data_IF_959863850040
#
_entry.id   IF_959863850040
#
_cell.length_a   1.000
_cell.length_b   1.000
_cell.length_c   1.000
_cell.angle_alpha   90.00
_cell.angle_beta   90.00
_cell.angle_gamma   90.00
#
_symmetry.space_group_name_H-M   'P 1'
#
loop_
_entity.id
_entity.type
_entity.pdbx_description
1 polymer ?
#
# COMPACT_ATOMS: atom_id res chain seq x y z
N UNK A 1 4.21 -76.04 -34.07
CA UNK A 1 5.28 -74.85 -32.99
C UNK A 1 5.15 -73.59 -34.07
N UNK A 2 4.63 -72.11 -33.47
CA UNK A 2 4.72 -71.12 -34.00
C UNK A 2 3.92 -70.07 -33.37
N UNK A 3 4.47 -69.91 -31.94
CA UNK A 3 3.84 -68.86 -31.72
C UNK A 3 4.04 -67.41 -32.03
N UNK A 4 2.99 -66.22 -32.39
CA UNK A 4 2.94 -64.81 -32.16
C UNK A 4 2.06 -63.85 -31.93
N UNK A 5 1.59 -63.39 -31.34
CA UNK A 5 1.46 -62.18 -31.06
C UNK A 5 -0.46 -61.61 -30.70
N UNK A 6 -0.83 -61.94 -29.38
CA UNK A 6 -1.52 -60.14 -29.60
C UNK A 6 -1.68 -60.05 -27.65
N UNK A 7 -1.09 -59.47 -27.59
CA UNK A 7 -0.92 -58.56 -26.52
C UNK A 7 -1.55 -57.20 -26.30
N UNK A 8 -3.15 -56.91 -26.47
CA UNK A 8 -3.51 -56.18 -26.45
C UNK A 8 -4.19 -55.52 -25.19
N UNK A 9 -2.75 -54.38 -25.02
CA UNK A 9 -2.75 -53.17 -23.97
C UNK A 9 -4.16 -52.26 -24.08
N UNK A 10 -4.67 -52.58 -22.65
CA UNK A 10 -5.66 -51.71 -22.41
C UNK A 10 -5.14 -50.82 -21.24
N UNK A 11 -3.85 -50.24 -21.61
CA UNK A 11 -3.90 -48.82 -20.58
C UNK A 11 -3.32 -47.93 -21.09
N UNK A 12 -4.51 -47.13 -21.28
CA UNK A 12 -4.29 -45.38 -22.23
C UNK A 12 -5.46 -44.60 -21.54
N UNK A 13 -6.11 -45.08 -20.73
CA UNK A 13 -7.51 -44.00 -20.37
C UNK A 13 -7.09 -42.97 -19.38
N UNK A 14 -6.07 -44.05 -18.52
CA UNK A 14 -5.92 -43.37 -17.04
C UNK A 14 -4.91 -42.48 -17.62
N UNK A 15 -4.13 -42.54 -17.90
CA UNK A 15 -2.79 -41.80 -18.36
C UNK A 15 -3.38 -40.41 -18.84
N UNK A 16 -4.35 -40.35 -20.06
CA UNK A 16 -4.80 -39.18 -20.31
C UNK A 16 -5.57 -38.25 -19.70
N UNK A 17 -5.94 -38.47 -18.21
CA UNK A 17 -7.08 -37.87 -17.89
C UNK A 17 -5.63 -37.40 -16.54
N UNK A 18 -4.97 -38.11 -15.87
CA UNK A 18 -3.99 -37.21 -15.33
C UNK A 18 -2.73 -36.47 -16.34
N UNK A 19 -2.70 -36.31 -17.53
CA UNK A 19 -2.27 -35.49 -17.92
C UNK A 19 -3.03 -34.35 -18.23
N UNK A 20 -3.97 -34.39 -18.30
CA UNK A 20 -5.83 -33.00 -18.44
C UNK A 20 -5.41 -32.41 -17.13
N UNK A 21 -5.47 -33.44 -16.09
CA UNK A 21 -5.03 -32.26 -14.44
C UNK A 21 -4.08 -31.70 -14.35
N UNK A 22 -3.01 -32.25 -14.81
CA UNK A 22 -1.42 -31.19 -14.64
C UNK A 22 -1.65 -30.21 -15.39
N UNK A 23 -1.98 -29.86 -16.49
CA UNK A 23 -2.16 -28.44 -17.38
C UNK A 23 -3.08 -27.99 -16.68
N UNK A 24 -4.05 -28.61 -15.98
CA UNK A 24 -4.46 -27.15 -15.14
C UNK A 24 -4.07 -26.22 -13.96
N UNK A 25 -3.06 -26.67 -13.64
CA UNK A 25 -1.91 -25.92 -12.84
C UNK A 25 -1.51 -25.11 -13.44
N UNK A 26 -2.05 -24.48 -14.16
CA UNK A 26 -1.87 -23.01 -15.02
C UNK A 26 -1.20 -22.13 -13.98
N UNK A 27 0.13 -21.68 -13.24
CA UNK A 27 0.74 -21.06 -12.34
C UNK A 27 0.01 -19.79 -12.50
N UNK A 28 -0.89 -19.36 -11.33
CA UNK A 28 -1.67 -18.40 -11.11
C UNK A 28 -0.29 -17.24 -11.04
N UNK A 29 0.11 -16.34 -11.74
CA UNK A 29 1.01 -15.59 -11.58
C UNK A 29 0.88 -14.13 -10.61
N UNK A 30 1.54 -14.63 -9.29
CA UNK A 30 1.15 -13.48 -8.01
C UNK A 30 0.88 -12.48 -8.88
N UNK A 31 0.21 -11.13 -8.66
CA UNK A 31 -0.49 -10.05 -8.77
C UNK A 31 0.91 -9.35 -7.93
N UNK A 32 1.30 -8.18 -9.51
CA UNK A 32 2.35 -7.10 -8.87
C UNK A 32 1.59 -6.27 -8.07
N UNK A 33 1.49 -5.35 -7.09
CA UNK A 33 1.58 -3.94 -7.11
C UNK A 33 1.75 -2.89 -7.82
N UNK A 34 3.51 -3.05 -7.98
CA UNK A 34 4.66 -2.51 -9.26
C UNK A 34 4.08 -3.10 -10.31
N UNK A 35 3.10 -2.68 -11.05
CA UNK A 35 3.18 -3.72 -12.31
C UNK A 35 4.38 -3.67 -13.55
N UNK A 36 5.06 -2.79 -13.64
CA UNK A 36 6.07 -2.47 -14.78
C UNK A 36 7.34 -3.09 -13.89
N UNK A 37 7.99 -3.88 -14.62
CA UNK A 37 9.22 -4.68 -13.95
C UNK A 37 10.40 -4.22 -14.02
N UNK A 38 10.73 -2.99 -15.03
CA UNK A 38 12.00 -2.17 -15.20
C UNK A 38 11.25 -1.14 -13.52
N UNK A 39 10.56 -0.52 -13.13
CA UNK A 39 10.29 0.10 -12.23
C UNK A 39 10.17 -0.85 -10.68
N UNK A 40 9.61 -1.74 -10.64
CA UNK A 40 9.63 -2.62 -9.74
C UNK A 40 11.45 -3.13 -9.44
N UNK A 41 12.43 -3.55 -10.29
CA UNK A 41 13.79 -3.53 -10.06
C UNK A 41 14.63 -2.04 -9.63
N UNK A 42 13.76 -1.13 -10.09
CA UNK A 42 14.52 0.15 -9.44
C UNK A 42 13.70 0.62 -8.60
N UNK A 43 12.81 0.34 -7.59
CA UNK A 43 12.27 0.21 -6.35
C UNK A 43 13.30 -0.12 -5.22
N UNK A 44 13.36 -1.67 -5.90
CA UNK A 44 13.91 -2.41 -4.89
C UNK A 44 15.78 -2.50 -5.08
N UNK A 45 16.42 -1.89 -6.06
CA UNK A 45 17.60 -1.24 -5.48
C UNK A 45 18.05 -0.49 -4.65
N UNK A 46 16.86 1.16 -4.93
CA UNK A 46 16.80 1.74 -3.63
C UNK A 46 16.66 1.41 -2.80
N UNK A 47 15.65 0.43 -2.16
CA UNK A 47 15.15 0.26 -1.01
C UNK A 47 16.63 -0.43 -0.87
N UNK A 48 17.15 -1.45 -1.16
CA UNK A 48 18.49 -2.09 -0.89
C UNK A 48 19.53 -1.01 -0.51
N UNK A 49 19.44 0.17 -1.27
CA UNK A 49 20.95 1.55 -1.00
C UNK A 49 20.14 1.60 0.94
N UNK A 50 19.17 2.08 0.61
CA UNK A 50 18.64 2.75 2.09
C UNK A 50 18.86 1.90 3.06
N UNK A 51 18.01 0.48 2.98
CA UNK A 51 18.44 -0.50 3.74
C UNK A 51 19.94 -0.80 4.40
N UNK A 52 20.74 -0.46 3.82
CA UNK A 52 22.15 -0.67 4.38
C UNK A 52 22.63 0.56 5.28
N UNK A 53 21.86 1.82 4.18
CA UNK A 53 22.42 3.23 4.86
C UNK A 53 21.80 2.89 6.46
N UNK A 54 20.47 2.28 6.98
CA UNK A 54 19.67 2.07 8.13
C UNK A 54 20.31 0.40 8.64
N UNK A 55 21.05 0.28 8.30
CA UNK A 55 21.90 -0.91 8.97
C UNK A 55 21.77 -1.09 10.55
N UNK A 56 21.66 0.24 10.94
CA UNK A 56 21.83 -0.27 12.51
C UNK A 56 20.51 0.39 13.25
N UNK A 57 19.44 -0.17 12.20
CA UNK A 57 17.46 0.13 12.88
C UNK A 57 17.44 -1.27 11.97
N UNK A 58 17.94 -2.20 11.89
CA UNK A 58 17.48 -3.42 10.93
C UNK A 58 16.66 -4.21 11.58
N UNK A 59 16.41 -4.22 12.91
CA UNK A 59 15.02 -5.16 13.42
C UNK A 59 13.89 -4.31 13.70
N UNK A 60 14.48 -2.91 13.61
CA UNK A 60 13.37 -1.89 13.81
C UNK A 60 12.69 -1.66 12.30
N UNK A 61 13.26 -1.70 11.74
CA UNK A 61 12.67 -1.35 10.45
C UNK A 61 12.24 -2.68 9.41
N UNK A 62 12.90 -3.51 9.68
CA UNK A 62 12.85 -4.32 8.66
C UNK A 62 12.24 -6.04 9.15
N UNK A 63 12.27 -6.05 10.19
CA UNK A 63 11.64 -7.29 11.09
C UNK A 63 10.08 -7.00 10.60
N UNK A 64 9.52 -6.01 10.04
CA UNK A 64 8.09 -6.13 9.68
C UNK A 64 7.59 -6.81 8.43
N UNK A 65 8.93 -6.83 7.14
CA UNK A 65 9.01 -7.56 6.17
C UNK A 65 8.66 -8.88 6.14
N UNK A 66 8.80 -9.64 6.99
CA UNK A 66 8.54 -11.39 7.44
C UNK A 66 7.09 -11.25 7.38
N UNK A 67 6.73 -12.12 6.25
CA UNK A 67 4.95 -12.69 6.75
C UNK A 67 4.45 -11.60 5.73
N UNK A 68 4.69 -10.79 5.41
CA UNK A 68 3.75 -9.61 4.16
C UNK A 68 3.64 -10.44 3.30
N UNK A 69 2.19 -10.29 2.51
CA UNK A 69 1.58 -10.43 0.72
C UNK A 69 3.04 -10.13 0.31
N UNK A 70 2.66 -10.39 -1.13
CA UNK A 70 3.27 -9.32 -2.08
C UNK A 70 3.08 -7.99 -2.55
N UNK A 71 1.56 -7.25 -2.10
CA UNK A 71 1.42 -6.05 -2.28
C UNK A 71 2.28 -5.04 -1.37
N UNK A 72 2.11 -5.75 -0.06
CA UNK A 72 2.16 -5.18 1.06
C UNK A 72 3.77 -4.72 0.71
N UNK A 73 4.59 -5.64 0.77
CA UNK A 73 5.83 -5.91 0.41
C UNK A 73 6.19 -5.27 -0.64
N UNK A 74 5.95 -4.72 -1.83
CA UNK A 74 6.16 -3.95 -2.65
C UNK A 74 6.09 -2.37 -2.52
N UNK A 75 4.81 -2.06 -2.12
CA UNK A 75 4.64 -0.82 -1.56
C UNK A 75 5.33 -0.15 -0.45
N UNK A 76 5.49 -1.33 0.33
CA UNK A 76 6.60 -1.07 1.83
C UNK A 76 7.85 -0.34 1.35
N UNK A 77 8.56 -1.38 0.32
CA UNK A 77 9.76 -1.15 -0.39
C UNK A 77 9.87 0.13 -1.22
N UNK A 78 8.46 0.47 -2.08
CA UNK A 78 8.27 1.46 -2.28
C UNK A 78 8.48 2.99 -1.45
N UNK A 79 7.86 2.60 -0.31
CA UNK A 79 8.23 3.94 1.03
C UNK A 79 9.69 4.36 1.48
N UNK A 80 10.06 2.70 1.77
CA UNK A 80 11.57 2.90 1.92
C UNK A 80 12.70 3.10 1.09
N UNK A 81 12.40 3.08 -0.39
CA UNK A 81 13.27 3.49 -1.86
C UNK A 81 13.12 5.08 -1.28
N UNK A 82 12.32 5.93 -1.32
CA UNK A 82 11.45 7.26 -1.69
C UNK A 82 11.10 7.87 -0.16
N UNK A 83 11.35 7.58 1.11
CA UNK A 83 10.87 8.38 2.15
C UNK A 83 12.66 9.28 2.51
N UNK A 84 11.86 10.43 3.22
CA UNK A 84 13.00 10.91 3.56
C UNK A 84 13.75 10.73 4.72
N UNK A 85 15.03 10.39 5.04
CA UNK A 85 16.18 10.02 6.02
C UNK A 85 15.72 10.25 6.97
N UNK A 86 15.10 11.46 7.49
CA UNK A 86 14.35 12.01 8.80
C UNK A 86 13.78 10.69 9.53
N UNK A 87 12.78 10.37 8.56
CA UNK A 87 11.61 9.52 8.88
C UNK A 87 12.17 7.90 8.93
N UNK A 88 13.46 7.67 8.20
CA UNK A 88 14.15 6.05 8.14
C UNK A 88 14.98 6.23 9.26
N UNK A 89 15.58 7.40 10.14
CA UNK A 89 15.69 7.76 11.80
C UNK A 89 14.95 7.74 12.62
N UNK A 90 14.07 7.96 12.20
CA UNK A 90 12.99 8.38 13.71
C UNK A 90 11.63 7.37 13.88
N UNK A 91 11.16 6.89 12.46
CA UNK A 91 10.05 5.60 13.11
C UNK A 91 10.66 5.07 12.74
N UNK A 92 9.50 3.29 12.98
CA UNK A 92 9.36 2.31 13.14
C UNK A 92 9.20 1.41 11.81
N UNK A 93 9.23 0.37 11.04
CA UNK A 93 8.32 -0.76 10.29
C UNK A 93 7.11 -0.77 10.49
N UNK A 94 6.75 -0.45 11.48
CA UNK A 94 5.46 -1.00 12.25
C UNK A 94 4.53 0.07 11.88
N UNK A 95 4.64 1.03 12.03
CA UNK A 95 4.85 2.62 11.64
C UNK A 95 3.66 2.67 9.82
N UNK A 96 5.18 2.42 8.84
CA UNK A 96 4.88 2.18 7.63
C UNK A 96 3.67 1.27 7.43
N UNK A 97 4.26 -0.06 7.61
CA UNK A 97 3.49 -0.70 7.69
C UNK A 97 1.53 -0.80 7.32
N UNK A 98 1.41 0.11 9.12
CA UNK A 98 0.18 0.80 9.32
C UNK A 98 -0.36 1.27 8.53
N UNK A 99 0.89 2.37 7.71
CA UNK A 99 0.13 3.48 6.96
C UNK A 99 -0.28 2.46 5.10
N UNK A 100 0.69 1.69 5.05
CA UNK A 100 0.41 0.98 3.68
C UNK A 100 -0.84 0.07 4.04
N UNK A 101 -1.15 -0.31 4.75
CA UNK A 101 -2.29 -1.05 5.18
C UNK A 101 -3.51 -0.32 4.80
N UNK A 102 -3.60 0.91 6.03
CA UNK A 102 -4.90 1.99 5.55
C UNK A 102 -4.79 2.61 4.57
N UNK A 103 -3.73 2.46 3.33
CA UNK A 103 -3.78 3.32 2.22
C UNK A 103 -4.82 1.95 1.48
N UNK A 104 -4.26 1.17 1.07
CA UNK A 104 -4.70 -0.25 0.66
C UNK A 104 -6.33 -0.48 1.33
N UNK A 105 -6.68 -0.64 2.34
CA UNK A 105 -8.05 -0.81 3.24
C UNK A 105 -9.27 0.95 2.29
N UNK A 106 -8.82 1.72 2.36
CA UNK A 106 -9.67 3.50 2.03
C UNK A 106 -9.84 2.59 0.33
N UNK A 107 -8.62 2.21 -0.20
CA UNK A 107 -8.57 1.49 -1.84
C UNK A 107 -9.83 0.67 -2.18
N UNK A 108 -9.98 -0.27 -1.05
CA UNK A 108 -10.91 -1.05 -1.13
C UNK A 108 -12.14 -0.94 -0.72
N UNK A 109 -12.40 0.21 0.07
CA UNK A 109 -13.21 0.48 0.95
C UNK A 109 -14.51 1.21 -0.04
N UNK A 110 -13.60 2.34 -0.59
CA UNK A 110 -14.43 3.04 -1.83
C UNK A 110 -14.64 2.73 -2.74
N UNK A 111 -15.63 2.88 -3.46
CA UNK A 111 -16.33 2.32 -4.66
C UNK A 111 -15.47 2.70 -5.30
N UNK A 112 -14.64 3.75 -5.84
CA UNK A 112 -13.84 4.59 -6.96
C UNK A 112 -12.36 4.43 -6.38
N UNK A 113 -12.17 3.62 -5.43
CA UNK A 113 -10.49 3.08 -5.39
C UNK A 113 -10.32 2.45 -6.35
N UNK A 114 -11.20 1.27 -7.01
CA UNK A 114 -10.31 0.56 -7.84
C UNK A 114 -10.11 1.32 -9.14
N UNK A 115 -10.98 2.67 -9.76
CA UNK A 115 -10.78 3.52 -10.83
C UNK A 115 -9.20 4.36 -10.65
N UNK A 116 -9.02 4.15 -9.53
CA UNK A 116 -7.72 4.93 -9.46
C UNK A 116 -6.67 4.24 -9.92
N UNK A 117 -5.81 4.96 -11.00
CA UNK A 117 -4.95 4.06 -11.43
C UNK A 117 -3.96 3.73 -10.76
N UNK A 118 -2.81 3.01 -11.50
CA UNK A 118 -1.61 2.35 -9.79
C UNK A 118 -0.47 3.47 -10.27
N UNK A 119 -0.25 4.05 -10.95
CA UNK A 119 0.96 5.22 -10.87
C UNK A 119 0.08 6.39 -9.54
N UNK A 120 -0.85 6.48 -9.96
CA UNK A 120 -1.42 7.96 -9.22
C UNK A 120 -1.54 7.47 -7.69
N UNK A 121 -2.40 6.19 -7.42
CA UNK A 121 -2.06 5.84 -6.21
C UNK A 121 -1.08 5.77 -5.37
N UNK A 122 0.34 5.00 -6.01
CA UNK A 122 1.80 4.67 -5.49
C UNK A 122 1.75 6.51 -5.07
N UNK A 123 1.96 7.36 -6.07
CA UNK A 123 2.16 8.59 -5.64
C UNK A 123 1.71 9.72 -4.95
N UNK A 124 0.54 9.52 -4.64
CA UNK A 124 -0.57 10.54 -4.24
C UNK A 124 -1.06 10.05 -2.98
N UNK A 125 -1.77 9.09 -3.09
CA UNK A 125 -2.31 8.03 -1.61
C UNK A 125 -1.47 6.99 -0.46
N UNK A 126 -0.27 6.28 -1.36
CA UNK A 126 0.31 5.45 -0.56
C UNK A 126 1.18 6.48 0.41
N UNK A 127 1.70 7.15 -0.38
CA UNK A 127 2.67 8.19 0.58
C UNK A 127 2.20 9.00 1.77
N UNK A 128 2.71 8.92 2.92
CA UNK A 128 2.20 8.81 4.70
C UNK A 128 1.88 10.48 5.04
N UNK A 129 2.57 11.68 4.46
CA UNK A 129 2.84 12.80 4.84
C UNK A 129 2.56 13.76 3.27
N UNK A 130 1.78 14.70 3.49
CA UNK A 130 1.80 15.45 2.27
C UNK A 130 2.66 16.29 2.53
N UNK A 131 3.26 17.03 3.26
CA UNK A 131 4.59 18.28 3.67
C UNK A 131 5.68 17.88 4.22
N UNK A 132 6.15 18.86 5.18
CA UNK A 132 6.86 18.78 5.56
C UNK A 132 6.52 18.84 7.44
N UNK A 133 5.27 17.99 7.53
CA UNK A 133 4.82 17.91 9.01
C UNK A 133 5.48 16.86 9.31
N UNK A 134 5.64 16.59 10.55
CA UNK A 134 6.21 15.77 11.61
C UNK A 134 4.94 14.09 11.34
N UNK A 135 4.86 13.29 11.26
CA UNK A 135 4.01 11.95 10.71
C UNK A 135 3.62 11.66 12.12
N UNK A 136 2.71 11.43 12.08
CA UNK A 136 1.54 11.06 13.31
C UNK A 136 0.55 9.79 12.87
N UNK A 137 -0.33 9.21 13.21
CA UNK A 137 -1.69 8.51 12.85
C UNK A 137 -2.93 9.08 12.30
N UNK A 138 -2.48 10.23 11.66
CA UNK A 138 -3.74 10.67 11.45
C UNK A 138 -4.52 9.97 9.87
N UNK A 139 -3.73 9.19 9.31
CA UNK A 139 -4.19 8.21 8.33
C UNK A 139 -5.29 7.38 9.06
N UNK A 140 -4.79 6.65 9.53
CA UNK A 140 -5.90 5.97 10.64
C UNK A 140 -6.84 6.44 11.29
N UNK A 141 -6.95 7.58 12.21
CA UNK A 141 -7.55 7.97 12.85
C UNK A 141 -8.46 8.36 11.56
N UNK A 142 -8.42 9.03 10.77
CA UNK A 142 -9.65 10.32 9.95
C UNK A 142 -9.62 9.32 9.01
N UNK A 143 -9.17 7.67 8.46
CA UNK A 143 -10.34 6.87 8.01
C UNK A 143 -11.24 6.19 8.54
N UNK A 144 -10.62 6.30 9.67
CA UNK A 144 -12.32 5.70 10.87
C UNK A 144 -13.34 6.77 10.84
N UNK A 145 -13.10 8.07 11.43
CA UNK A 145 -14.27 8.97 11.47
C UNK A 145 -14.33 9.44 10.19
N UNK A 146 -13.98 9.42 8.55
CA UNK A 146 -14.80 9.38 7.59
C UNK A 146 -15.42 8.35 6.77
N UNK A 147 -14.29 7.66 7.20
CA UNK A 147 -15.26 6.25 5.61
C UNK A 147 -16.30 5.95 5.71
N UNK A 148 -17.46 6.59 6.60
CA UNK A 148 -18.72 6.10 6.72
C UNK A 148 -19.34 7.36 6.25
N UNK A 149 -18.92 8.56 6.07
CA UNK A 149 -19.48 9.87 6.36
C UNK A 149 -19.24 10.31 4.45
N UNK A 150 -18.29 9.86 4.06
CA UNK A 150 -18.33 10.09 2.72
C UNK A 150 -18.65 8.37 1.85
N UNK A 151 -19.32 7.36 2.30
CA UNK A 151 -19.90 6.65 1.78
C UNK A 151 -20.41 6.31 1.13
N UNK A 152 -20.42 5.70 -0.11
CA UNK A 152 -21.42 5.66 -1.66
C UNK A 152 -21.45 7.01 -2.53
N UNK A 153 -20.50 8.07 -1.40
CA UNK A 153 -20.57 9.11 -2.95
C UNK A 153 -19.38 9.28 -3.93
N UNK A 154 -19.57 9.74 -5.03
CA UNK A 154 -19.02 9.78 -6.25
C UNK A 154 -17.28 10.75 -5.58
N UNK A 155 -16.59 10.58 -6.20
CA UNK A 155 -14.70 11.06 -5.82
C UNK A 155 -15.12 12.92 -5.57
N UNK A 156 -16.27 13.33 -6.24
CA UNK A 156 -16.24 14.87 -6.24
C UNK A 156 -16.82 15.77 -4.86
N UNK A 157 -18.14 14.48 -4.84
CA UNK A 157 -18.41 14.83 -3.51
C UNK A 157 -18.55 14.47 -2.43
N UNK A 158 -17.21 13.26 -2.11
CA UNK A 158 -16.85 13.06 -1.13
C UNK A 158 -15.62 13.91 -0.57
N UNK A 159 -15.26 14.53 -2.11
CA UNK A 159 -13.98 15.56 -1.42
C UNK A 159 -14.39 16.82 -0.74
N UNK A 160 -15.94 17.16 -1.47
CA UNK A 160 -16.59 18.49 -0.27
C UNK A 160 -16.91 17.61 0.53
N UNK A 161 -17.39 16.99 0.75
CA UNK A 161 -17.62 16.37 2.24
C UNK A 161 -16.30 16.30 3.15
N UNK A 162 -15.05 15.87 2.79
CA UNK A 162 -13.79 15.85 3.59
C UNK A 162 -13.38 17.24 3.97
N UNK A 163 -13.39 18.70 3.11
CA UNK A 163 -13.66 19.63 3.28
C UNK A 163 -14.62 20.44 4.30
N UNK A 164 -15.63 20.20 4.55
CA UNK A 164 -17.21 20.47 5.27
C UNK A 164 -15.98 19.61 6.22
N UNK A 165 -15.82 18.65 6.79
CA UNK A 165 -15.28 17.87 7.94
C UNK A 165 -14.35 18.52 8.51
N UNK A 166 -13.10 18.73 7.44
CA UNK A 166 -12.09 19.96 8.33
C UNK A 166 -12.41 21.19 8.59
N UNK A 167 -13.65 22.19 8.20
CA UNK A 167 -13.74 22.99 8.78
C UNK A 167 -14.63 22.93 9.71
N UNK A 168 -15.14 21.71 9.99
CA UNK A 168 -15.67 21.55 11.66
C UNK A 168 -14.74 20.94 12.52
N UNK A 169 -13.32 21.18 12.13
CA UNK A 169 -12.34 20.81 13.24
C UNK A 169 -10.97 22.01 13.18
N UNK A 170 -10.95 22.72 12.05
CA UNK A 170 -9.81 23.60 12.40
C UNK A 170 -10.93 24.86 11.95
N UNK A 171 -9.66 25.72 12.74
CA UNK A 171 -10.47 27.23 12.13
C UNK A 171 -8.79 27.91 11.61
N UNK A 172 -9.37 29.03 10.97
CA UNK A 172 -7.71 29.36 10.60
C UNK A 172 -7.47 30.28 11.26
N UNK A 173 -5.89 30.37 11.75
CA UNK A 173 -4.87 31.34 12.29
C UNK A 173 -3.80 31.43 11.64
N UNK A 174 -3.33 32.85 11.47
CA UNK A 174 -1.93 32.61 11.03
C UNK A 174 -1.21 32.28 12.70
N UNK A 175 0.13 30.87 12.31
CA UNK A 175 0.95 30.69 13.01
C UNK A 175 1.95 30.73 12.41
N UNK A 176 3.35 29.85 12.96
CA UNK A 176 4.78 30.18 12.41
C UNK A 176 4.88 29.40 11.49
N UNK A 177 6.08 29.37 10.60
CA UNK A 177 5.98 28.49 8.91
C UNK A 177 6.26 27.02 9.50
N UNK A 178 6.14 26.52 10.65
CA UNK A 178 6.44 25.01 10.60
C UNK A 178 5.11 24.28 10.55
N UNK A 179 4.63 23.53 9.33
CA UNK A 179 3.49 22.57 9.37
C UNK A 179 3.40 21.44 10.46
N UNK A 180 2.33 21.86 11.02
CA UNK A 180 1.54 21.10 12.29
C UNK A 180 1.00 19.74 11.82
N UNK A 181 1.38 18.67 12.84
CA UNK A 181 0.42 16.87 11.92
C UNK A 181 -0.83 17.56 12.29
N UNK A 182 -1.19 16.47 11.28
CA UNK A 182 -2.61 16.95 11.08
C UNK A 182 -3.65 16.28 12.34
N UNK A 183 -3.55 15.67 13.45
CA UNK A 183 -4.20 15.06 14.86
C UNK A 183 -3.38 16.19 15.42
N UNK A 184 -2.58 17.11 15.64
CA UNK A 184 -2.07 18.14 16.45
C UNK A 184 -2.83 19.06 16.17
N UNK A 185 -2.74 19.39 14.70
CA UNK A 185 -3.76 20.44 14.15
C UNK A 185 -5.23 20.41 14.56
N UNK A 186 -5.60 19.42 14.28
CA UNK A 186 -7.15 18.92 14.87
C UNK A 186 -7.00 19.25 16.64
N UNK A 187 -6.34 18.99 17.15
CA UNK A 187 -5.93 19.06 18.88
C UNK A 187 -6.08 20.46 19.69
N UNK A 188 -5.44 21.37 18.31
CA UNK A 188 -5.34 22.67 18.67
C UNK A 188 -6.80 23.64 18.28
N UNK A 189 -7.42 22.82 17.26
CA UNK A 189 -8.57 23.46 16.59
C UNK A 189 -7.91 24.81 15.82
N UNK A 190 -6.98 25.44 15.47
CA UNK A 190 -6.53 26.14 14.39
C UNK A 190 -5.17 25.90 13.69
N UNK A 191 -4.91 26.69 12.45
CA UNK A 191 -3.93 26.09 11.12
C UNK A 191 -3.88 27.15 10.95
N UNK A 192 -3.13 27.38 9.78
CA UNK A 192 -2.74 27.99 8.27
C UNK A 192 -3.77 27.10 7.28
N UNK A 193 -4.21 27.42 5.88
CA UNK A 193 -4.46 27.60 4.86
C UNK A 193 -3.98 25.55 4.84
N UNK A 194 -2.92 25.76 4.72
CA UNK A 194 -1.77 24.11 4.21
C UNK A 194 -2.11 23.20 5.38
N UNK A 195 -3.09 23.27 6.87
CA UNK A 195 -3.20 22.72 8.14
C UNK A 195 -4.53 22.41 8.07
N UNK A 196 -6.04 22.91 6.88
CA UNK A 196 -7.15 23.47 7.03
C UNK A 196 -8.06 22.28 6.49
N UNK A 197 -7.15 21.89 5.37
CA UNK A 197 -7.41 21.02 3.86
C UNK A 197 -7.09 19.88 4.10
#
# INVERSE_FOLDING_TARGET
MRQKRLFNRKFGGWSLILVAMFLLSACSRPEHFLKDPAYRRLVHRQFQKRAELARGRQQELFSVLKGLNLAEREALEFLYAFMPLSDLANLDGQYFLEQVRTAFQARQYFSWGRDIPDDIFRHFVLPYRVNNENPDRARQVFFEELKDRIKGLDMYRAALEVNHWCHEKVTYRSTDERTSAPLATVKTAFGRCGEET
#
